data_IF_599053205486
#
_entry.id   IF_599053205486
#
_cell.length_a   1.000
_cell.length_b   1.000
_cell.length_c   1.000
_cell.angle_alpha   90.00
_cell.angle_beta   90.00
_cell.angle_gamma   90.00
#
_symmetry.space_group_name_H-M   'P 1'
#
loop_
_entity.id
_entity.type
_entity.pdbx_description
1 polymer ?
#
# COMPACT_ATOMS: atom_id res chain seq x y z
N UNK A 1 -4.11 0.24 -7.01
CA UNK A 1 -4.46 1.21 -8.27
C UNK A 1 -4.93 2.36 -8.32
N UNK A 2 -6.64 1.70 -8.41
CA UNK A 2 -7.71 2.96 -8.65
C UNK A 2 -7.70 3.50 -6.93
N UNK A 3 -7.70 2.86 -5.94
CA UNK A 3 -8.05 3.80 -4.75
C UNK A 3 -6.72 4.51 -4.24
N UNK A 4 -5.49 4.35 -4.72
CA UNK A 4 -4.53 5.36 -4.94
C UNK A 4 -4.65 6.63 -5.53
N UNK A 5 -4.76 6.32 -7.07
CA UNK A 5 -5.59 7.56 -7.68
C UNK A 5 -6.11 8.34 -6.86
N UNK A 6 -7.51 7.77 -6.77
CA UNK A 6 -9.04 8.97 -6.08
C UNK A 6 -8.32 9.37 -4.41
N UNK A 7 -7.33 8.77 -3.30
CA UNK A 7 -7.12 9.18 -2.59
C UNK A 7 -6.27 10.59 -2.82
N UNK A 8 -5.12 10.39 -3.60
CA UNK A 8 -4.39 11.26 -4.35
C UNK A 8 -5.36 12.80 -4.94
N UNK A 9 -6.40 12.30 -5.50
CA UNK A 9 -7.08 13.44 -5.92
C UNK A 9 -7.57 14.05 -5.16
N UNK A 10 -8.32 12.98 -4.01
CA UNK A 10 -8.54 13.63 -2.51
C UNK A 10 -7.73 14.78 -2.01
N UNK A 11 -6.31 14.65 -1.89
CA UNK A 11 -5.55 15.24 -0.98
C UNK A 11 -5.17 16.53 -1.87
N UNK A 12 -4.94 16.66 -3.11
CA UNK A 12 -4.60 17.74 -3.49
C UNK A 12 -5.65 18.42 -4.30
N UNK A 13 -6.91 18.36 -3.15
CA UNK A 13 -7.92 19.42 -3.36
C UNK A 13 -7.71 19.88 -1.62
N UNK A 14 -6.77 19.54 -0.69
CA UNK A 14 -6.95 20.02 0.35
C UNK A 14 -5.99 21.17 0.92
N UNK A 15 -6.37 22.24 0.99
CA UNK A 15 -5.89 23.62 1.25
C UNK A 15 -4.42 23.40 2.19
N UNK A 16 -3.35 24.00 2.04
CA UNK A 16 -2.10 23.21 2.35
C UNK A 16 -1.34 22.02 2.05
N UNK A 17 -1.95 20.89 1.03
CA UNK A 17 -0.71 19.61 0.07
C UNK A 17 -0.72 20.27 -0.90
N UNK A 18 0.06 20.59 -0.95
CA UNK A 18 0.69 20.98 -2.81
C UNK A 18 1.43 19.92 -2.85
N UNK A 19 0.34 19.03 -3.70
CA UNK A 19 0.81 17.78 -4.49
C UNK A 19 1.34 18.30 -5.74
N UNK A 20 2.22 17.34 -5.89
CA UNK A 20 2.54 17.20 -8.07
C UNK A 20 3.01 15.94 -8.16
N UNK A 21 3.26 15.79 -9.40
CA UNK A 21 3.35 14.61 -10.30
C UNK A 21 4.81 13.45 -9.56
N UNK A 22 5.51 13.72 -8.71
CA UNK A 22 6.57 12.88 -8.11
C UNK A 22 5.56 12.28 -7.23
N UNK A 23 4.96 13.24 -5.76
CA UNK A 23 3.92 12.79 -5.24
C UNK A 23 2.98 11.60 -5.62
N UNK A 24 1.97 12.12 -7.03
CA UNK A 24 1.34 10.84 -8.14
C UNK A 24 2.35 9.76 -8.41
N UNK A 25 3.37 9.94 -8.58
CA UNK A 25 4.43 8.45 -8.66
C UNK A 25 4.44 7.79 -7.27
N UNK A 26 5.03 8.56 -6.59
CA UNK A 26 4.98 7.74 -5.08
C UNK A 26 4.22 7.09 -4.92
N UNK A 27 3.07 7.72 -4.45
CA UNK A 27 1.45 6.58 -4.43
C UNK A 27 1.27 6.03 -4.99
N UNK A 28 1.39 5.90 -6.36
CA UNK A 28 1.58 4.76 -7.54
C UNK A 28 2.04 3.61 -7.00
N UNK A 29 3.70 3.90 -7.28
CA UNK A 29 4.41 3.18 -6.99
C UNK A 29 3.98 2.04 -5.52
N UNK A 30 3.63 2.61 -4.55
CA UNK A 30 3.25 1.56 -3.01
C UNK A 30 2.65 0.11 -4.01
N UNK A 31 2.28 0.26 -4.90
CA UNK A 31 1.55 -1.11 -5.63
C UNK A 31 2.36 -1.99 -5.79
N UNK A 32 3.39 -1.88 -5.84
CA UNK A 32 4.88 -2.28 -6.55
C UNK A 32 5.11 -3.57 -5.03
N UNK A 33 4.53 -3.29 -4.18
CA UNK A 33 4.44 -4.26 -2.83
C UNK A 33 3.97 -5.55 -3.60
N UNK A 34 3.28 -6.02 -3.83
CA UNK A 34 2.41 -7.07 -4.71
C UNK A 34 3.63 -7.86 -5.44
N UNK A 35 4.72 -7.08 -6.01
CA UNK A 35 5.91 -8.00 -6.31
C UNK A 35 6.12 -9.26 -5.71
N UNK A 36 5.79 -9.10 -4.66
CA UNK A 36 7.04 -9.82 -3.55
C UNK A 36 5.67 -11.19 -3.88
N UNK A 37 4.19 -11.10 -4.33
CA UNK A 37 3.79 -12.57 -4.58
C UNK A 37 4.73 -13.24 -5.51
N UNK A 38 5.75 -12.73 -6.66
CA UNK A 38 6.28 -13.32 -7.37
C UNK A 38 7.52 -14.58 -6.49
N UNK A 39 7.77 -13.99 -5.21
CA UNK A 39 8.71 -15.24 -4.47
C UNK A 39 7.32 -15.78 -3.93
N UNK A 40 6.28 -16.33 -3.62
CA UNK A 40 5.35 -17.30 -3.10
C UNK A 40 5.35 -18.31 -4.04
N UNK A 41 5.16 -19.47 -3.28
CA UNK A 41 4.57 -20.97 -4.09
C UNK A 41 3.62 -21.63 -3.54
N UNK A 42 2.69 -21.64 -4.03
CA UNK A 42 2.37 -21.70 -5.60
C UNK A 42 2.52 -20.35 -5.74
N UNK A 43 2.78 -19.11 -7.00
CA UNK A 43 2.61 -18.08 -7.23
C UNK A 43 1.25 -17.31 -7.44
N UNK A 44 0.22 -18.33 -8.18
CA UNK A 44 -1.11 -17.76 -7.85
C UNK A 44 -2.09 -19.08 -6.73
N UNK A 45 -2.56 -18.22 -6.25
CA UNK A 45 -3.63 -19.00 -5.59
C UNK A 45 -4.72 -17.82 -5.41
N UNK A 46 -5.70 -18.19 -5.10
CA UNK A 46 -6.83 -17.13 -5.14
C UNK A 46 -7.16 -16.73 -3.57
N UNK A 47 -7.01 -17.87 -2.93
CA UNK A 47 -7.77 -17.79 -1.42
C UNK A 47 -6.86 -18.38 -0.41
N UNK A 48 -5.62 -17.30 -0.85
CA UNK A 48 -4.69 -17.64 0.69
C UNK A 48 -4.38 -16.41 1.12
N UNK A 49 -4.42 -16.46 2.98
CA UNK A 49 -3.98 -15.44 3.30
C UNK A 49 -2.59 -14.49 2.86
N UNK A 50 -2.33 -13.20 2.34
CA UNK A 50 -1.42 -12.83 2.03
C UNK A 50 -0.36 -12.36 2.96
N UNK A 51 -0.94 -12.10 4.10
CA UNK A 51 0.02 -12.15 5.23
C UNK A 51 1.10 -13.18 5.93
N UNK A 52 0.08 -14.39 5.72
CA UNK A 52 1.30 -15.56 6.08
C UNK A 52 1.90 -16.48 5.04
N UNK A 53 1.72 -15.95 3.51
CA UNK A 53 1.99 -16.47 2.59
C UNK A 53 3.55 -15.45 1.68
N UNK A 54 3.62 -14.26 1.84
CA UNK A 54 4.09 -13.65 1.36
C UNK A 54 5.63 -12.43 1.86
N UNK A 55 6.39 -12.49 1.37
CA UNK A 55 7.84 -11.95 2.16
C UNK A 55 7.85 -10.79 2.80
N UNK A 56 7.35 -9.55 2.45
CA UNK A 56 6.74 -8.08 3.02
C UNK A 56 5.45 -8.55 3.33
N UNK A 57 4.36 -8.98 2.89
CA UNK A 57 3.19 -9.16 4.29
C UNK A 57 3.21 -9.98 5.19
N UNK A 58 4.55 -11.05 5.28
CA UNK A 58 4.71 -12.06 6.20
C UNK A 58 5.06 -10.94 7.42
N UNK A 59 5.97 -9.40 7.28
CA UNK A 59 6.28 -8.27 7.94
C UNK A 59 5.48 -7.20 8.25
N UNK A 60 4.20 -7.07 7.86
CA UNK A 60 2.90 -6.09 7.50
C UNK A 60 3.28 -5.49 8.45
N UNK A 61 3.38 -5.76 10.29
CA UNK A 61 3.77 -4.79 10.97
C UNK A 61 5.05 -4.18 11.01
N UNK A 62 6.02 -4.35 10.62
CA UNK A 62 7.49 -3.92 9.99
C UNK A 62 6.97 -2.48 8.99
N UNK A 63 6.11 -3.34 7.98
CA UNK A 63 6.16 -2.03 6.62
C UNK A 63 4.83 -0.99 6.89
N UNK A 64 3.74 -1.63 7.89
CA UNK A 64 2.81 -0.33 8.47
C UNK A 64 4.09 0.73 9.21
N UNK A 65 4.51 -0.27 10.31
CA UNK A 65 5.58 1.04 11.28
C UNK A 65 6.38 2.03 10.11
N UNK A 66 7.08 1.32 9.36
CA UNK A 66 7.32 2.39 8.15
C UNK A 66 6.58 3.05 7.16
N UNK A 67 5.55 2.51 6.82
CA UNK A 67 4.48 3.50 6.23
C UNK A 67 4.20 4.87 6.99
N UNK A 68 3.84 4.34 8.65
CA UNK A 68 3.75 5.53 9.30
C UNK A 68 4.69 6.52 9.55
N UNK A 69 5.96 5.96 9.26
CA UNK A 69 6.84 7.34 9.65
C UNK A 69 7.05 7.63 8.49
N UNK A 70 6.82 7.45 7.06
CA UNK A 70 6.99 7.82 5.77
C UNK A 70 6.00 9.02 5.61
N UNK A 71 4.78 8.51 6.10
CA UNK A 71 3.87 9.20 6.27
C UNK A 71 3.90 11.01 6.80
N UNK A 72 4.52 11.01 7.42
CA UNK A 72 5.00 12.07 8.38
C UNK A 72 6.13 12.70 7.92
N UNK A 73 6.93 12.15 6.67
CA UNK A 73 8.21 13.15 6.41
C UNK A 73 8.03 13.12 4.88
N UNK A 74 8.23 14.48 4.13
CA UNK A 74 7.87 14.97 2.97
C UNK A 74 9.93 14.26 2.73
N UNK A 75 9.90 14.26 1.21
CA UNK A 75 8.90 14.19 0.33
C UNK A 75 8.11 12.88 -0.06
N UNK A 76 8.80 11.80 0.50
CA UNK A 76 8.06 10.58 0.92
C UNK A 76 6.57 10.19 1.57
N UNK A 77 6.16 11.35 1.86
CA UNK A 77 4.62 10.96 2.50
C UNK A 77 3.82 10.02 1.86
N UNK A 78 3.39 10.69 0.61
CA UNK A 78 2.64 9.95 -0.15
C UNK A 78 3.03 8.04 -1.14
N UNK A 79 4.27 7.87 -0.61
CA UNK A 79 4.25 6.09 -0.32
C UNK A 79 3.78 5.94 0.62
N UNK A 80 3.97 6.59 1.97
CA UNK A 80 3.61 5.95 3.14
C UNK A 80 1.68 5.56 3.18
N UNK A 81 1.21 7.03 2.48
CA UNK A 81 0.11 6.59 2.35
C UNK A 81 -0.57 5.77 1.19
N UNK A 82 0.27 5.67 0.23
CA UNK A 82 -0.14 4.48 -0.87
C UNK A 82 0.53 3.13 -0.02
N UNK A 83 1.45 2.91 0.59
CA UNK A 83 1.49 1.56 1.48
C UNK A 83 0.52 1.52 2.37
N UNK A 84 0.54 2.54 3.13
CA UNK A 84 -0.79 2.10 4.29
C UNK A 84 -2.54 1.75 3.48
N UNK A 85 -2.93 2.49 2.89
CA UNK A 85 -3.97 1.78 1.97
C UNK A 85 -3.75 0.44 0.96
N UNK A 86 -2.60 0.39 1.01
CA UNK A 86 -2.38 -0.81 0.70
C UNK A 86 -2.78 -2.25 1.50
N UNK A 87 -1.97 -1.96 3.02
CA UNK A 87 -2.43 -3.22 3.75
C UNK A 87 -3.93 -2.92 4.21
N UNK A 88 -4.23 -1.87 4.61
CA UNK A 88 -6.05 -2.14 4.59
C UNK A 88 -6.57 -2.57 3.70
N UNK A 89 -6.89 -2.38 2.08
CA UNK A 89 -7.27 -3.56 1.25
C UNK A 89 -7.04 -4.44 1.56
N UNK A 90 -5.42 -5.29 1.34
CA UNK A 90 -5.37 -6.90 1.76
C UNK A 90 -5.86 -7.27 3.23
N UNK A 91 -5.91 -6.19 4.50
CA UNK A 91 -6.74 -6.73 5.26
C UNK A 91 -8.20 -6.88 5.30
N UNK A 92 -9.34 -5.65 4.62
CA UNK A 92 -10.80 -5.82 4.15
C UNK A 92 -10.24 -7.15 3.54
N UNK A 93 -9.96 -7.24 2.31
CA UNK A 93 -9.97 -8.64 1.47
C UNK A 93 -9.90 -9.79 1.88
N UNK A 94 -8.62 -10.43 3.12
CA UNK A 94 -9.13 -11.36 4.18
C UNK A 94 -10.20 -11.49 5.16
N UNK A 95 -10.76 -10.53 5.50
CA UNK A 95 -12.32 -10.05 6.35
C UNK A 95 -13.15 -10.72 5.76
N UNK A 96 -13.30 -9.95 4.18
CA UNK A 96 -14.19 -10.22 3.38
C UNK A 96 -14.47 -12.14 3.07
N UNK A 97 -13.40 -12.63 2.26
CA UNK A 97 -12.96 -13.51 1.77
C UNK A 97 -12.51 -14.88 3.21
N UNK A 98 -12.58 -14.57 4.31
CA UNK A 98 -12.74 -15.09 5.80
C UNK A 98 -11.39 -16.54 5.45
N UNK A 99 -10.22 -15.88 5.23
CA UNK A 99 -9.08 -16.77 4.66
C UNK A 99 -7.79 -16.47 5.93
#
# INVERSE_FOLDING_TARGET
>A
MATNLAVFLILSNIPGIEANYYDLALIISSNLVDLDHLFSRPIYHPKRNPFKTHFLHKKWMYMIALSFILFFVRPVMFLGVGLLLHFLLDYIYIKREKV
#
